data_IF_468966568594
#
_entry.id   IF_468966568594
#
_cell.length_a   1.000
_cell.length_b   1.000
_cell.length_c   1.000
_cell.angle_alpha   90.00
_cell.angle_beta   90.00
_cell.angle_gamma   90.00
#
_symmetry.space_group_name_H-M   'P 1'
#
loop_
_entity.id
_entity.type
_entity.pdbx_description
1 polymer ?
#
# COMPACT_ATOMS: atom_id res chain seq x y z
N UNK A 1 -42.74 -28.38 -45.53
CA UNK A 1 -41.47 -28.42 -45.39
C UNK A 1 -40.73 -26.80 -45.72
N UNK A 2 -40.64 -26.41 -46.78
CA UNK A 2 -40.11 -24.73 -46.68
C UNK A 2 -40.46 -23.86 -45.26
N UNK A 3 -41.79 -23.37 -44.95
CA UNK A 3 -41.91 -22.73 -43.69
C UNK A 3 -41.01 -23.19 -42.64
N UNK A 4 -40.52 -24.46 -42.52
CA UNK A 4 -39.56 -25.11 -41.53
C UNK A 4 -37.99 -24.65 -41.85
N UNK A 5 -37.74 -24.52 -42.98
CA UNK A 5 -36.66 -24.11 -43.66
C UNK A 5 -36.46 -22.45 -43.16
N UNK A 6 -37.10 -21.44 -43.66
CA UNK A 6 -37.41 -19.87 -43.33
C UNK A 6 -37.19 -19.81 -41.94
N UNK A 7 -37.75 -20.15 -41.10
CA UNK A 7 -37.87 -20.23 -39.37
C UNK A 7 -36.18 -20.34 -39.05
N UNK A 8 -35.69 -21.46 -39.71
CA UNK A 8 -34.37 -21.96 -38.78
C UNK A 8 -33.26 -20.46 -40.04
N UNK A 9 -33.55 -20.12 -41.22
CA UNK A 9 -32.45 -19.30 -41.30
C UNK A 9 -32.88 -17.75 -40.41
N UNK A 10 -34.11 -17.45 -39.97
CA UNK A 10 -34.34 -16.51 -39.91
C UNK A 10 -33.37 -16.10 -38.10
N UNK A 11 -33.29 -17.70 -37.43
CA UNK A 11 -32.92 -17.87 -36.11
C UNK A 11 -31.63 -17.65 -36.41
N UNK A 12 -30.97 -18.59 -37.58
CA UNK A 12 -29.45 -18.31 -37.52
C UNK A 12 -29.09 -17.11 -38.33
N UNK A 13 -29.63 -15.90 -38.66
CA UNK A 13 -29.40 -14.81 -39.05
C UNK A 13 -29.83 -13.97 -37.26
N UNK A 14 -30.51 -14.14 -36.56
CA UNK A 14 -30.39 -12.93 -35.38
C UNK A 14 -29.44 -13.89 -34.69
N UNK A 15 -28.90 -14.97 -34.65
CA UNK A 15 -27.69 -15.57 -33.88
C UNK A 15 -26.14 -14.95 -34.49
N UNK A 16 -26.01 -14.60 -36.10
CA UNK A 16 -25.06 -14.45 -36.17
C UNK A 16 -25.25 -13.01 -35.88
N UNK A 17 -25.75 -12.16 -35.86
CA UNK A 17 -26.05 -10.95 -35.67
C UNK A 17 -25.67 -10.39 -33.92
N UNK A 18 -26.36 -10.87 -33.35
CA UNK A 18 -25.75 -11.01 -31.91
C UNK A 18 -25.42 -11.21 -31.60
N UNK A 19 -23.97 -12.51 -32.30
CA UNK A 19 -22.52 -12.69 -32.19
C UNK A 19 -21.72 -11.28 -32.46
N UNK A 20 -21.80 -10.73 -33.52
CA UNK A 20 -21.68 -9.60 -34.61
C UNK A 20 -21.40 -8.71 -33.12
N UNK A 21 -22.49 -7.97 -32.87
CA UNK A 21 -22.79 -7.17 -31.81
C UNK A 21 -22.07 -7.65 -30.35
N UNK A 22 -21.13 -8.64 -29.86
CA UNK A 22 -20.88 -9.22 -28.81
C UNK A 22 -19.35 -8.58 -29.08
N UNK A 23 -18.90 -9.31 -30.40
CA UNK A 23 -17.50 -9.12 -30.83
C UNK A 23 -17.23 -7.61 -30.87
N UNK A 24 -18.19 -7.22 -31.26
CA UNK A 24 -17.68 -5.43 -31.65
C UNK A 24 -18.23 -4.98 -30.25
N UNK A 25 -18.66 -4.90 -29.28
CA UNK A 25 -18.56 -4.40 -27.86
C UNK A 25 -17.71 -4.88 -27.11
N UNK A 26 -17.09 -6.26 -27.20
CA UNK A 26 -15.66 -6.47 -26.72
C UNK A 26 -14.75 -5.84 -27.42
N UNK A 27 -14.77 -5.66 -29.12
CA UNK A 27 -13.37 -5.03 -29.39
C UNK A 27 -13.59 -3.52 -29.04
N UNK A 28 -14.57 -2.72 -28.81
CA UNK A 28 -14.68 -1.28 -28.54
C UNK A 28 -14.50 -1.00 -26.85
N UNK A 29 -14.66 -1.93 -25.91
CA UNK A 29 -14.40 -2.17 -24.83
C UNK A 29 -12.92 -2.57 -24.79
N UNK A 30 -12.20 -2.98 -25.00
CA UNK A 30 -10.40 -3.11 -25.34
C UNK A 30 -10.11 -1.72 -25.97
N UNK A 31 -10.72 -1.62 -27.29
CA UNK A 31 -9.96 -0.31 -27.84
C UNK A 31 -10.33 1.44 -26.70
N UNK A 32 -11.30 1.07 -25.53
CA UNK A 32 -11.03 2.19 -25.23
C UNK A 32 -10.34 2.04 -23.73
N UNK A 33 -9.95 0.89 -23.21
CA UNK A 33 -8.62 0.61 -22.36
C UNK A 33 -7.53 0.47 -22.94
N UNK A 34 -7.11 0.37 -24.45
CA UNK A 34 -5.83 0.55 -24.91
C UNK A 34 -6.17 2.38 -24.97
N UNK A 35 -6.92 2.96 -25.19
CA UNK A 35 -6.60 4.39 -25.38
C UNK A 35 -6.82 5.18 -23.91
N UNK A 36 -7.29 4.72 -22.85
CA UNK A 36 -6.90 5.10 -21.69
C UNK A 36 -5.04 4.90 -21.29
N UNK A 37 -5.05 3.57 -21.58
CA UNK A 37 -3.76 3.49 -20.91
C UNK A 37 -2.42 3.95 -21.63
N UNK A 38 -2.91 4.20 -23.39
CA UNK A 38 -2.03 4.95 -24.31
C UNK A 38 -2.10 6.77 -23.57
N UNK A 39 -3.24 7.11 -23.34
CA UNK A 39 -2.99 8.52 -22.64
C UNK A 39 -2.63 8.55 -21.20
N UNK A 40 -2.48 7.47 -20.14
CA UNK A 40 -1.48 7.61 -19.28
C UNK A 40 -0.13 7.26 -19.45
N UNK A 41 0.74 6.59 -20.30
CA UNK A 41 1.40 6.44 -21.21
C UNK A 41 2.15 7.31 -21.29
N UNK A 42 1.18 8.53 -22.26
CA UNK A 42 1.71 10.11 -22.55
C UNK A 42 2.30 11.23 -21.36
N UNK A 43 1.65 10.71 -20.06
CA UNK A 43 1.91 11.29 -18.86
C UNK A 43 3.62 11.15 -18.92
N UNK A 44 4.10 12.07 -17.93
CA UNK A 44 5.13 12.16 -17.43
C UNK A 44 4.83 11.27 -16.22
N UNK A 45 6.30 11.00 -15.28
CA UNK A 45 6.22 10.24 -14.69
C UNK A 45 5.30 10.60 -13.40
N UNK A 46 5.82 12.10 -12.96
CA UNK A 46 5.39 13.53 -11.91
C UNK A 46 3.88 13.44 -12.40
N UNK A 47 3.56 13.41 -13.72
CA UNK A 47 1.63 14.09 -13.78
C UNK A 47 0.96 12.32 -13.61
N UNK A 48 1.55 10.97 -13.86
CA UNK A 48 1.13 9.63 -13.45
C UNK A 48 0.82 9.79 -11.81
N UNK A 49 1.91 10.18 -11.15
CA UNK A 49 1.82 9.95 -9.34
C UNK A 49 0.63 10.89 -9.02
N UNK A 50 0.92 12.57 -9.14
CA UNK A 50 -0.13 12.86 -9.24
C UNK A 50 -1.52 12.49 -9.61
N UNK A 51 -2.01 12.13 -10.62
CA UNK A 51 -3.06 11.65 -11.06
C UNK A 51 -3.42 10.67 -10.37
N UNK A 52 -2.55 9.63 -9.78
CA UNK A 52 -3.18 8.96 -8.69
C UNK A 52 -3.10 9.64 -7.34
N UNK A 53 -2.45 10.63 -7.23
CA UNK A 53 -2.85 11.34 -5.73
C UNK A 53 -4.27 11.93 -5.29
N UNK A 54 -4.51 12.09 -6.59
CA UNK A 54 -6.90 12.84 -6.87
C UNK A 54 -7.14 11.73 -7.30
N UNK A 55 -6.97 10.43 -7.99
CA UNK A 55 -8.04 10.12 -8.72
C UNK A 55 -9.15 9.69 -7.78
N UNK A 56 -8.60 9.35 -6.93
CA UNK A 56 -9.50 8.08 -5.90
C UNK A 56 -10.26 9.43 -4.99
N UNK A 57 -10.17 11.03 -4.69
CA UNK A 57 -10.47 11.89 -3.91
C UNK A 57 -12.25 12.24 -4.88
N UNK A 58 -12.63 11.94 -5.62
CA UNK A 58 -13.18 12.72 -6.36
C UNK A 58 -14.73 11.75 -6.85
N UNK A 59 -14.68 10.58 -6.19
CA UNK A 59 -15.56 9.83 -7.63
C UNK A 59 -16.96 9.61 -5.92
N UNK A 60 -17.01 9.73 -4.80
CA UNK A 60 -17.83 9.52 -4.00
C UNK A 60 -18.67 10.77 -3.24
N UNK A 61 -18.10 12.10 -3.97
CA UNK A 61 -18.75 13.34 -3.73
C UNK A 61 -20.21 13.61 -3.71
N UNK A 62 -20.57 12.31 -4.42
CA UNK A 62 -21.99 13.12 -4.49
C UNK A 62 -23.09 12.58 -3.23
N UNK A 63 -22.67 11.80 -2.41
CA UNK A 63 -23.34 11.75 -1.00
C UNK A 63 -23.45 11.70 0.65
N UNK A 64 -21.96 12.28 1.00
CA UNK A 64 -21.44 12.33 2.27
C UNK A 64 -21.82 13.67 2.78
N UNK A 65 -22.67 13.27 3.93
CA UNK A 65 -23.21 14.34 5.16
C UNK A 65 -22.21 15.35 5.36
N UNK A 66 -22.68 16.29 5.91
CA UNK A 66 -22.34 17.85 6.25
C UNK A 66 -20.79 17.80 6.85
N UNK A 67 -19.94 16.92 5.94
CA UNK A 67 -18.00 17.25 6.47
C UNK A 67 -17.70 18.40 6.09
N UNK A 68 -16.66 18.87 7.82
CA UNK A 68 -15.99 20.36 7.81
C UNK A 68 -14.94 19.72 7.85
N UNK A 69 -14.15 20.20 7.26
CA UNK A 69 -12.49 20.78 6.68
C UNK A 69 -12.22 21.03 8.08
N UNK A 70 -10.60 20.44 8.08
CA UNK A 70 -9.63 20.85 9.25
C UNK A 70 -8.28 21.26 8.11
N UNK A 71 -7.46 22.47 8.25
CA UNK A 71 -6.37 22.72 7.30
C UNK A 71 -5.24 23.05 8.55
N UNK A 72 -4.40 22.21 8.78
CA UNK A 72 -3.30 22.17 9.87
C UNK A 72 -1.90 22.58 9.45
N UNK A 73 -1.54 21.82 8.25
CA UNK A 73 0.44 22.00 8.13
C UNK A 73 0.66 22.64 6.33
N UNK A 74 1.06 23.96 6.71
CA UNK A 74 1.76 24.40 4.88
C UNK A 74 2.89 24.25 6.06
N UNK A 75 3.86 23.46 6.03
CA UNK A 75 5.25 23.05 5.98
C UNK A 75 5.66 22.74 5.47
N UNK A 76 6.69 23.04 4.24
CA UNK A 76 7.38 22.17 3.28
C UNK A 76 6.64 21.68 2.01
N UNK A 77 5.88 22.44 1.69
CA UNK A 77 5.24 22.21 0.34
C UNK A 77 4.25 21.56 0.49
N UNK A 78 3.87 20.39 1.35
CA UNK A 78 3.11 19.54 1.80
C UNK A 78 1.43 20.07 2.63
N UNK A 79 0.49 19.79 1.76
CA UNK A 79 -0.65 20.37 2.95
C UNK A 79 -1.67 19.10 3.37
N UNK A 80 -1.23 19.00 4.54
CA UNK A 80 -2.27 17.90 5.26
C UNK A 80 -3.58 18.94 5.28
N UNK A 81 -4.88 17.73 5.04
CA UNK A 81 -5.98 18.09 5.14
C UNK A 81 -6.70 17.15 5.93
N UNK A 82 -7.78 17.05 6.85
CA UNK A 82 -8.68 16.23 7.14
C UNK A 82 -9.98 16.62 7.59
N UNK A 83 -11.01 15.33 6.68
CA UNK A 83 -12.36 15.75 6.59
C UNK A 83 -12.74 14.79 7.57
N UNK A 84 -14.01 15.35 8.49
CA UNK A 84 -14.63 14.84 9.54
C UNK A 84 -15.83 14.89 9.76
N UNK A 85 -16.95 14.25 10.45
CA UNK A 85 -18.35 14.51 10.54
C UNK A 85 -18.64 15.57 11.75
N UNK A 86 -18.82 16.12 11.25
CA UNK A 86 -19.08 17.72 12.26
C UNK A 86 -19.77 17.54 13.38
N UNK A 87 -20.30 16.48 14.16
CA UNK A 87 -21.87 16.29 14.68
C UNK A 87 -20.93 15.98 16.57
N UNK A 88 -19.99 15.66 16.54
CA UNK A 88 -19.30 15.02 17.48
C UNK A 88 -17.90 15.81 17.81
N UNK A 89 -17.99 16.70 19.34
CA UNK A 89 -16.49 17.14 19.76
C UNK A 89 -15.27 16.12 19.94
N UNK A 90 -15.71 14.39 20.46
CA UNK A 90 -14.54 13.60 20.19
C UNK A 90 -14.27 13.14 18.81
N UNK A 91 -14.78 13.24 17.64
CA UNK A 91 -14.61 13.73 16.56
C UNK A 91 -13.09 15.12 16.04
N UNK A 92 -13.54 16.07 16.93
CA UNK A 92 -12.37 17.37 16.72
C UNK A 92 -11.14 16.51 17.95
N UNK A 93 -11.35 16.21 19.31
CA UNK A 93 -10.38 15.79 19.55
C UNK A 93 -9.29 14.60 18.72
N UNK A 94 -10.12 13.61 18.38
CA UNK A 94 -9.18 12.89 17.51
C UNK A 94 -8.76 13.05 16.52
N UNK A 95 -8.96 14.07 15.51
CA UNK A 95 -8.70 14.73 14.63
C UNK A 95 -7.54 15.78 14.58
N UNK A 96 -7.51 16.76 16.06
CA UNK A 96 -6.51 17.28 16.55
C UNK A 96 -5.28 16.07 17.14
N UNK A 97 -5.83 15.11 17.33
CA UNK A 97 -4.71 14.30 17.64
C UNK A 97 -3.63 13.22 16.68
N UNK A 98 -4.97 13.00 15.49
CA UNK A 98 -3.98 12.69 14.03
C UNK A 98 -3.45 13.54 14.05
N UNK A 99 -3.19 14.99 13.95
CA UNK A 99 -3.04 16.16 12.95
C UNK A 99 -1.42 15.94 13.71
N UNK A 100 -1.48 15.89 15.28
CA UNK A 100 -0.31 15.98 15.65
C UNK A 100 0.72 14.49 15.47
N UNK A 101 0.29 13.22 14.99
CA UNK A 101 0.91 12.32 14.38
C UNK A 101 1.25 12.49 13.24
N UNK A 102 0.42 13.21 12.53
CA UNK A 102 1.40 13.51 11.04
C UNK A 102 2.41 14.62 11.33
N UNK A 103 2.25 15.23 11.88
CA UNK A 103 3.55 16.48 12.11
C UNK A 103 4.89 15.74 12.93
N UNK A 104 4.72 14.79 13.65
CA UNK A 104 5.97 14.16 13.92
C UNK A 104 6.22 12.90 13.37
N UNK A 105 5.38 11.56 12.66
CA UNK A 105 5.24 10.64 12.26
C UNK A 105 5.75 10.96 10.74
N UNK A 106 5.54 11.87 9.68
CA UNK A 106 5.63 11.97 8.49
C UNK A 106 6.84 12.00 8.18
N UNK A 107 8.06 12.84 9.44
CA UNK A 107 8.84 13.60 8.44
C UNK A 107 10.06 12.04 9.09
N UNK A 108 10.08 11.48 9.90
CA UNK A 108 10.77 10.55 10.20
C UNK A 108 10.27 9.37 9.04
N UNK A 109 8.85 8.86 8.85
CA UNK A 109 8.33 8.29 7.20
C UNK A 109 9.20 8.24 6.19
N UNK A 110 9.29 10.12 5.94
CA UNK A 110 10.04 10.88 4.96
C UNK A 110 11.46 9.96 4.67
N UNK A 111 12.05 10.47 5.70
CA UNK A 111 13.76 10.20 6.09
C UNK A 111 14.10 9.18 6.27
N UNK A 112 13.48 7.93 6.06
CA UNK A 112 13.23 6.02 6.00
C UNK A 112 13.29 5.81 4.80
N UNK A 113 12.41 6.46 4.29
CA UNK A 113 11.20 5.61 3.24
C UNK A 113 11.96 6.63 1.54
N UNK A 114 12.37 7.77 1.74
CA UNK A 114 11.79 8.36 0.82
C UNK A 114 13.09 9.62 1.11
N UNK A 115 13.21 10.43 0.01
CA UNK A 115 13.73 12.19 0.20
C UNK A 115 12.15 12.99 0.15
N UNK A 116 11.14 12.86 -0.24
CA UNK A 116 9.92 13.54 -0.20
C UNK A 116 8.73 12.75 -0.07
N UNK A 117 7.57 13.54 0.65
CA UNK A 117 6.36 12.64 0.39
C UNK A 117 6.00 12.67 -1.37
N UNK A 118 5.29 12.00 -2.13
CA UNK A 118 5.19 11.44 -3.40
C UNK A 118 3.77 12.59 -3.78
N UNK A 119 3.09 13.02 -3.07
CA UNK A 119 1.78 13.97 -3.16
C UNK A 119 2.04 15.28 -2.57
N UNK A 120 1.96 16.20 -3.28
CA UNK A 120 2.09 17.56 -2.52
C UNK A 120 0.57 17.93 -1.82
N UNK A 121 -0.56 17.18 -1.82
CA UNK A 121 -1.52 17.27 -0.54
C UNK A 121 -1.61 15.73 0.10
N UNK A 122 -1.65 15.53 1.45
CA UNK A 122 -2.40 14.46 2.13
C UNK A 122 -3.35 14.55 2.69
N UNK A 123 -4.30 14.01 2.45
CA UNK A 123 -6.11 13.75 2.07
C UNK A 123 -6.42 13.24 3.43
N UNK A 124 -6.92 12.88 4.65
CA UNK A 124 -7.49 11.88 5.39
C UNK A 124 -8.72 12.39 5.52
N UNK A 125 -9.67 11.04 5.68
CA UNK A 125 -11.02 11.23 5.95
C UNK A 125 -11.45 9.52 7.38
N UNK A 126 -11.91 10.94 8.16
CA UNK A 126 -12.70 10.13 8.86
C UNK A 126 -13.92 10.22 9.18
N UNK A 127 -14.54 9.72 8.53
CA UNK A 127 -16.26 9.26 8.32
C UNK A 127 -16.60 7.99 8.01
N UNK A 128 -15.65 6.36 7.16
CA UNK A 128 -16.18 5.77 7.07
C UNK A 128 -15.79 4.60 7.74
N UNK A 129 -15.94 3.62 7.80
CA UNK A 129 -15.91 2.03 9.16
C UNK A 129 -14.94 1.29 8.34
N UNK A 130 -13.54 1.79 7.34
CA UNK A 130 -12.90 0.97 7.23
C UNK A 130 -11.35 2.16 7.16
N UNK A 131 -10.37 1.55 7.17
CA UNK A 131 -9.26 1.82 6.83
C UNK A 131 -8.70 1.73 5.23
N UNK A 132 -8.11 2.69 5.09
CA UNK A 132 -7.55 2.95 3.38
C UNK A 132 -6.79 3.75 3.18
N UNK A 133 -5.03 3.37 2.75
CA UNK A 133 -4.34 4.56 2.35
C UNK A 133 -4.02 4.46 0.72
N UNK A 134 -4.38 5.29 0.23
CA UNK A 134 -3.86 5.52 -1.46
C UNK A 134 -2.46 7.05 -1.36
N UNK A 135 -2.82 6.97 -2.39
CA UNK A 135 -1.39 8.35 -2.24
C UNK A 135 -1.61 9.72 -1.98
N UNK A 136 -1.43 10.38 -1.32
CA UNK A 136 -1.85 11.30 -0.97
C UNK A 136 -3.77 11.28 -0.53
N UNK A 137 -4.20 10.25 -0.22
CA UNK A 137 -5.66 10.01 -0.05
C UNK A 137 -5.66 9.04 1.09
N UNK A 138 -5.93 8.83 2.50
CA UNK A 138 -6.03 8.53 3.16
C UNK A 138 -7.93 7.93 4.27
N UNK A 139 -8.62 7.15 4.26
CA UNK A 139 -9.66 6.77 4.77
C UNK A 139 -8.91 6.23 5.90
N UNK A 140 -9.56 6.13 7.58
CA UNK A 140 -9.16 5.69 8.35
C UNK A 140 -10.62 6.07 9.15
N UNK A 141 -11.29 4.97 9.33
CA UNK A 141 -12.61 4.87 10.03
C UNK A 141 -12.82 5.26 11.29
N UNK A 142 -13.48 5.81 12.24
CA UNK A 142 -13.67 5.99 13.30
C UNK A 142 -14.76 6.45 13.74
N UNK A 143 -15.79 5.37 13.93
CA UNK A 143 -17.37 5.39 14.42
C UNK A 143 -17.78 4.89 15.27
N UNK A 144 -17.22 4.13 16.23
CA UNK A 144 -18.12 3.46 17.66
C UNK A 144 -16.93 3.92 18.79
N UNK A 145 -17.60 4.41 19.70
CA UNK A 145 -17.06 4.48 21.49
C UNK A 145 -16.48 3.34 21.55
N UNK A 146 -16.44 1.80 20.87
CA UNK A 146 -16.48 0.77 21.44
C UNK A 146 -14.94 0.22 20.37
N UNK A 147 -14.85 0.39 19.17
CA UNK A 147 -13.65 0.08 18.49
C UNK A 147 -12.74 1.22 18.46
N UNK A 148 -11.74 0.48 19.19
CA UNK A 148 -10.48 1.29 19.28
C UNK A 148 -9.23 1.72 18.49
N UNK A 149 -9.90 2.13 17.42
CA UNK A 149 -8.75 2.49 16.22
C UNK A 149 -9.43 3.51 15.04
N UNK A 150 -9.14 4.92 15.34
CA UNK A 150 -9.53 5.81 14.41
C UNK A 150 -8.18 6.59 13.79
N UNK A 151 -8.18 7.53 13.49
CA UNK A 151 -6.99 8.57 13.45
C UNK A 151 -6.63 8.96 13.90
N UNK A 152 -6.88 8.72 15.63
CA UNK A 152 -6.16 8.88 16.62
C UNK A 152 -5.04 7.75 17.20
N UNK A 153 -5.17 6.77 16.57
CA UNK A 153 -4.53 5.48 16.13
C UNK A 153 -3.12 5.86 15.92
N UNK A 154 -2.08 6.10 16.33
CA UNK A 154 -0.92 6.70 15.29
C UNK A 154 -0.31 5.39 14.50
N UNK A 155 -0.27 4.20 15.26
CA UNK A 155 -0.14 3.08 14.72
C UNK A 155 -0.69 2.96 12.87
N UNK A 156 -1.70 3.16 12.91
CA UNK A 156 -3.07 3.35 12.07
C UNK A 156 -2.58 3.88 10.99
N UNK A 157 -2.49 5.23 11.87
CA UNK A 157 -2.78 6.48 10.68
C UNK A 157 -1.21 6.22 9.72
N UNK A 158 -0.06 6.34 10.42
CA UNK A 158 1.32 5.42 10.12
C UNK A 158 1.19 4.49 8.48
N UNK A 159 0.24 3.62 9.02
CA UNK A 159 0.15 2.34 8.26
C UNK A 159 -0.23 2.82 6.80
N UNK A 160 -1.37 3.68 7.30
CA UNK A 160 -2.30 3.99 5.57
C UNK A 160 -1.29 5.41 4.76
N UNK A 161 -0.30 6.27 5.81
CA UNK A 161 0.51 6.98 5.18
C UNK A 161 1.68 6.21 4.41
N UNK A 162 1.83 5.06 4.86
CA UNK A 162 3.29 4.39 4.70
C UNK A 162 2.44 3.86 2.93
N UNK A 163 1.40 3.71 2.69
CA UNK A 163 1.03 3.39 1.19
C UNK A 163 1.01 4.45 0.62
N UNK A 164 1.27 4.88 0.89
CA UNK A 164 1.50 6.57 -0.31
C UNK A 164 2.86 6.86 -0.94
N UNK A 165 3.81 5.86 -0.55
CA UNK A 165 5.17 6.38 -1.20
C UNK A 165 5.70 5.15 -2.51
N UNK A 166 5.11 4.36 -2.68
CA UNK A 166 5.21 2.93 -3.79
C UNK A 166 3.28 3.01 -4.76
N UNK A 167 3.03 4.12 -4.54
CA UNK A 167 1.39 4.22 -4.72
C UNK A 167 0.75 3.45 -4.67
N UNK A 168 0.04 2.70 -3.42
CA UNK A 168 -0.92 1.78 -2.51
C UNK A 168 -0.67 0.37 -3.07
N UNK A 169 -1.63 -0.57 -3.65
CA UNK A 169 -1.71 -1.73 -4.32
C UNK A 169 -0.80 -2.13 -5.84
N UNK A 170 -0.52 -1.08 -5.73
CA UNK A 170 0.81 -0.78 -6.98
C UNK A 170 2.06 -1.41 -6.53
N UNK A 171 2.05 -2.20 -5.77
CA UNK A 171 3.07 -3.27 -5.56
C UNK A 171 2.55 -4.58 -4.76
N UNK A 172 3.27 -5.60 -5.32
CA UNK A 172 2.76 -6.74 -4.21
C UNK A 172 2.35 -6.61 -3.29
N UNK A 173 0.98 -7.34 -2.79
CA UNK A 173 0.56 -6.87 -1.72
C UNK A 173 1.34 -7.68 -0.59
N UNK A 174 1.84 -8.54 -0.07
CA UNK A 174 2.92 -8.95 0.69
C UNK A 174 3.84 -7.60 0.96
N UNK A 175 4.34 -7.04 0.13
CA UNK A 175 5.31 -5.97 0.57
C UNK A 175 4.63 -4.43 0.54
N UNK A 176 3.28 -4.46 0.37
CA UNK A 176 2.86 -3.32 0.34
C UNK A 176 2.31 -3.26 1.89
N UNK A 177 1.50 -4.47 2.01
CA UNK A 177 0.96 -4.44 3.56
C UNK A 177 1.74 -5.20 4.68
N UNK A 178 2.75 -5.44 4.11
CA UNK A 178 4.31 -5.91 5.35
C UNK A 178 4.84 -4.84 5.38
N UNK A 179 5.03 -3.40 4.47
CA UNK A 179 5.65 -2.52 4.77
C UNK A 179 4.55 -1.58 5.54
N UNK A 180 3.64 -1.38 4.86
CA UNK A 180 2.35 -0.73 5.68
C UNK A 180 2.32 -1.01 7.35
N UNK A 181 3.02 -2.46 8.03
CA UNK A 181 3.08 -3.39 9.16
C UNK A 181 3.76 -3.03 9.75
N UNK A 182 5.68 -2.91 8.88
CA UNK A 182 6.72 -2.98 9.30
C UNK A 182 6.97 -1.56 10.05
N UNK A 183 7.16 -0.25 8.97
CA UNK A 183 7.41 1.05 8.90
C UNK A 183 6.81 1.29 10.49
N UNK A 184 5.72 1.49 10.69
CA UNK A 184 4.69 2.26 11.49
C UNK A 184 4.93 1.59 12.82
N UNK A 185 5.86 0.03 12.98
CA UNK A 185 6.18 -0.19 13.93
C UNK A 185 7.74 0.15 14.69
N UNK A 186 8.71 0.55 13.69
CA UNK A 186 9.86 1.22 13.89
C UNK A 186 9.43 2.37 13.75
N UNK A 187 8.72 3.24 13.21
CA UNK A 187 8.61 4.47 13.54
C UNK A 187 8.29 4.80 14.91
N UNK A 188 7.08 4.24 15.70
CA UNK A 188 6.75 4.11 16.98
C UNK A 188 7.49 4.09 18.10
N UNK A 189 8.65 2.85 17.71
CA UNK A 189 9.39 2.69 18.60
C UNK A 189 10.65 3.83 18.66
N UNK A 190 10.78 4.57 17.40
CA UNK A 190 11.74 5.46 17.03
C UNK A 190 11.22 6.96 18.43
N UNK A 191 9.57 6.66 17.82
CA UNK A 191 9.41 8.07 18.99
C UNK A 191 8.89 7.58 20.45
N UNK A 192 8.94 5.79 20.43
CA UNK A 192 8.72 6.07 22.32
C UNK A 192 9.87 5.82 23.05
N UNK A 193 11.21 5.53 22.07
CA UNK A 193 12.55 5.75 22.76
C UNK A 193 12.63 7.61 23.34
N UNK A 194 11.72 8.22 22.79
CA UNK A 194 11.85 9.61 23.19
C UNK A 194 10.32 9.78 22.55
N UNK A 195 9.18 9.49 23.93
CA UNK A 195 7.81 9.94 23.65
C UNK A 195 7.24 11.17 23.56
N UNK A 196 6.45 11.95 22.99
CA UNK A 196 6.04 13.28 23.30
C UNK A 196 5.49 12.96 24.49
N UNK A 197 5.36 13.88 25.40
CA UNK A 197 4.77 13.67 26.94
C UNK A 197 2.92 13.30 26.55
N UNK A 198 2.50 12.17 25.13
CA UNK A 198 1.01 12.99 25.06
C UNK A 198 0.87 11.35 25.20
N UNK A 199 2.09 10.18 25.10
CA UNK A 199 1.73 8.99 24.05
C UNK A 199 1.70 7.97 24.99
N UNK A 200 1.15 6.89 25.58
CA UNK A 200 1.01 5.33 26.03
C UNK A 200 0.74 4.77 24.83
N UNK A 201 1.88 3.73 24.80
CA UNK A 201 1.68 2.45 23.83
C UNK A 201 2.59 1.80 24.16
N UNK A 202 2.40 0.53 24.64
CA UNK A 202 3.28 -0.73 25.22
C UNK A 202 3.62 -1.17 23.55
N UNK A 203 4.59 -0.84 22.97
CA UNK A 203 5.56 -1.76 22.34
C UNK A 203 6.23 -2.35 22.45
N UNK A 204 7.35 -2.98 21.51
CA UNK A 204 8.08 -3.79 21.80
C UNK A 204 9.98 -3.02 21.76
N UNK A 205 10.28 -2.06 22.18
CA UNK A 205 11.55 -1.19 22.13
C UNK A 205 12.88 -2.09 21.11
N UNK A 206 12.51 -3.63 21.00
CA UNK A 206 13.73 -4.19 20.48
C UNK A 206 13.24 -4.99 19.05
N UNK A 207 13.31 -4.81 18.03
CA UNK A 207 13.28 -5.59 17.02
C UNK A 207 13.23 -7.10 16.72
N UNK A 208 13.95 -7.62 17.19
CA UNK A 208 14.39 -8.73 17.51
C UNK A 208 13.26 -10.00 18.02
N UNK A 209 13.09 -9.04 19.74
CA UNK A 209 11.93 -9.52 20.52
C UNK A 209 10.39 -9.24 19.50
N UNK A 210 10.18 -8.36 18.87
CA UNK A 210 9.33 -8.35 17.66
C UNK A 210 9.05 -9.06 16.91
N UNK A 211 10.48 -9.77 16.19
CA UNK A 211 10.42 -10.52 15.15
C UNK A 211 9.92 -11.86 15.56
N UNK A 212 10.62 -12.21 16.88
CA UNK A 212 10.27 -13.74 17.40
C UNK A 212 8.76 -13.91 17.87
N UNK A 213 8.49 -12.92 18.36
CA UNK A 213 6.57 -13.04 18.45
C UNK A 213 6.07 -12.78 17.52
N UNK A 214 6.08 -11.75 16.35
CA UNK A 214 5.32 -11.69 15.61
C UNK A 214 5.63 -13.41 14.43
N UNK A 215 6.67 -14.01 14.64
CA UNK A 215 7.17 -15.77 13.96
C UNK A 215 6.57 -16.68 15.07
N UNK A 216 6.33 -16.67 15.99
CA UNK A 216 5.40 -17.23 16.66
C UNK A 216 3.95 -17.38 16.31
N UNK A 217 3.69 -16.00 16.35
CA UNK A 217 2.30 -15.64 16.41
C UNK A 217 1.58 -16.03 14.54
N UNK A 218 2.43 -16.51 13.65
CA UNK A 218 2.43 -16.32 12.55
C UNK A 218 2.32 -17.62 12.48
N UNK A 219 3.58 -18.75 12.77
CA UNK A 219 3.38 -20.08 12.94
C UNK A 219 1.73 -20.78 13.30
N UNK A 220 1.72 -20.10 14.63
CA UNK A 220 0.46 -20.36 15.86
C UNK A 220 -0.79 -20.64 14.86
N UNK A 221 -1.07 -19.36 13.93
CA UNK A 221 -1.78 -18.94 13.01
C UNK A 221 -2.09 -19.34 11.72
N UNK A 222 -1.64 -19.30 10.98
CA UNK A 222 -1.47 -19.40 9.87
C UNK A 222 -0.55 -20.85 9.14
N UNK A 223 -0.28 -21.50 9.86
CA UNK A 223 0.38 -23.04 9.30
C UNK A 223 1.38 -23.31 8.55
N UNK A 224 1.60 -22.33 7.40
CA UNK A 224 2.08 -22.29 6.19
C UNK A 224 3.24 -21.44 6.30
N UNK A 225 4.55 -21.64 6.22
CA UNK A 225 5.52 -21.20 6.16
C UNK A 225 6.50 -21.43 4.91
N UNK A 226 5.93 -22.34 4.11
CA UNK A 226 7.00 -22.75 3.00
C UNK A 226 6.52 -22.61 1.76
N UNK A 227 4.92 -21.71 2.08
CA UNK A 227 4.55 -20.91 0.02
C UNK A 227 5.21 -19.70 0.30
N UNK A 228 5.60 -19.84 -0.94
CA UNK A 228 6.15 -18.53 -1.57
C UNK A 228 5.39 -17.24 -1.14
N UNK A 229 5.95 -16.51 -0.93
CA UNK A 229 5.20 -14.76 -1.16
C UNK A 229 4.08 -14.53 -1.88
N UNK A 230 5.16 -14.62 -3.52
CA UNK A 230 4.28 -14.87 -4.97
C UNK A 230 3.10 -15.56 -4.98
N UNK A 231 2.72 -16.92 -4.65
CA UNK A 231 1.96 -18.07 -4.25
C UNK A 231 1.15 -18.07 -3.35
N UNK A 232 1.10 -16.97 -2.13
CA UNK A 232 -0.02 -16.86 -1.06
C UNK A 232 -1.14 -16.18 -1.55
N UNK A 233 -2.15 -16.73 -1.49
CA UNK A 233 -3.53 -16.48 -1.73
C UNK A 233 -4.33 -15.43 -1.33
N UNK A 234 -4.68 -15.76 0.42
CA UNK A 234 -4.73 -14.93 1.59
C UNK A 234 -3.84 -13.84 2.05
N UNK A 235 -5.22 -12.46 2.07
CA UNK A 235 -4.29 -11.26 2.15
C UNK A 235 -3.88 -10.86 3.75
N UNK A 236 -4.63 -11.83 4.92
CA UNK A 236 -3.95 -11.89 6.19
C UNK A 236 -2.75 -12.15 6.27
N UNK A 237 -2.27 -13.27 5.36
CA UNK A 237 -1.09 -14.14 5.13
C UNK A 237 -0.07 -13.54 4.62
N UNK A 238 -0.19 -12.56 3.35
CA UNK A 238 0.57 -11.84 2.59
C UNK A 238 1.33 -11.05 3.11
N UNK A 239 -0.07 -9.90 4.04
CA UNK A 239 0.55 -8.90 5.20
C UNK A 239 1.57 -9.42 6.29
N UNK A 240 1.32 -10.61 7.18
CA UNK A 240 1.72 -11.00 8.08
C UNK A 240 3.16 -11.81 7.66
N UNK A 241 3.44 -12.38 6.38
CA UNK A 241 4.43 -13.11 5.83
C UNK A 241 5.23 -11.83 5.47
N UNK A 242 4.95 -10.81 4.95
CA UNK A 242 5.59 -9.64 4.00
C UNK A 242 6.14 -9.32 5.14
N UNK A 243 5.69 -9.07 6.52
CA UNK A 243 6.22 -8.03 7.66
C UNK A 243 7.41 -8.84 7.88
N UNK A 244 6.97 -10.38 8.01
CA UNK A 244 8.56 -11.20 9.00
C UNK A 244 9.20 -10.63 7.76
N UNK A 245 9.13 -11.10 6.54
CA UNK A 245 10.24 -11.00 5.55
C UNK A 245 11.11 -9.99 5.78
N UNK A 246 10.60 -8.61 5.86
CA UNK A 246 11.14 -7.23 6.04
C UNK A 246 11.68 -7.04 7.25
N UNK A 247 11.20 -7.65 8.22
CA UNK A 247 11.84 -7.71 9.77
C UNK A 247 13.15 -8.76 9.53
N UNK A 248 13.26 -9.90 8.54
CA UNK A 248 14.23 -9.85 8.84
C UNK A 248 15.20 -9.82 7.90
N UNK A 249 15.04 -8.90 6.97
CA UNK A 249 16.11 -8.04 6.45
C UNK A 249 16.99 -7.02 6.65
N UNK A 250 15.84 -6.43 7.58
CA UNK A 250 16.23 -5.55 8.34
C UNK A 250 17.49 -6.13 9.78
N UNK A 251 16.80 -7.25 10.16
CA UNK A 251 18.00 -7.85 10.78
C UNK A 251 19.13 -7.80 10.45
N UNK A 252 19.10 -8.51 9.16
CA UNK A 252 20.50 -8.83 8.36
C UNK A 252 21.25 -7.90 7.71
N UNK A 253 20.67 -6.66 7.05
CA UNK A 253 21.27 -5.62 6.63
C UNK A 253 21.53 -4.15 7.63
N UNK A 254 20.84 -3.99 8.61
CA UNK A 254 20.90 -2.78 9.39
C UNK A 254 20.29 -1.68 8.70
N UNK A 255 20.09 -0.86 9.65
CA UNK A 255 19.17 0.36 9.48
C UNK A 255 19.35 0.96 8.37
N UNK A 256 20.47 1.15 8.11
CA UNK A 256 20.95 2.05 7.14
C UNK A 256 20.36 1.81 5.84
N UNK A 257 21.24 0.78 5.65
CA UNK A 257 21.21 0.15 4.28
C UNK A 257 19.63 -0.29 4.14
N UNK A 258 18.84 -0.91 4.59
CA UNK A 258 17.48 -1.11 4.58
C UNK A 258 16.62 0.43 4.16
N UNK A 259 16.84 1.57 5.12
CA UNK A 259 16.55 2.87 4.42
C UNK A 259 17.05 2.96 3.09
N UNK A 260 18.04 3.05 2.65
CA UNK A 260 18.87 3.06 1.71
C UNK A 260 17.81 1.87 0.11
N UNK A 261 17.52 0.84 0.64
CA UNK A 261 16.34 -0.08 -0.26
C UNK A 261 15.17 0.65 -0.76
N UNK A 262 14.76 1.01 0.27
CA UNK A 262 13.23 1.93 0.34
C UNK A 262 13.19 3.44 -0.53
N UNK A 263 14.82 3.85 -0.47
CA UNK A 263 14.91 5.05 -1.23
C UNK A 263 14.79 4.61 -2.31
N UNK A 264 15.93 3.30 -2.83
CA UNK A 264 15.71 3.06 -4.11
C UNK A 264 14.28 2.78 -4.82
N UNK A 265 13.83 2.04 -3.79
CA UNK A 265 12.14 1.65 -4.79
C UNK A 265 11.29 2.56 -4.81
N UNK A 266 11.55 3.80 -3.38
CA UNK A 266 10.81 5.07 -4.03
C UNK A 266 11.32 6.31 -5.54
N UNK A 267 12.66 5.69 -5.63
CA UNK A 267 13.03 6.54 -6.74
C UNK A 267 12.81 5.95 -8.46
N UNK A 268 12.83 4.28 -8.12
CA UNK A 268 12.24 3.64 -9.03
C UNK A 268 10.53 3.96 -9.64
N UNK A 269 9.38 4.28 -8.09
CA UNK A 269 8.52 4.23 -8.58
C UNK A 269 8.26 5.55 -8.99
N UNK A 270 8.85 6.64 -8.40
CA UNK A 270 9.00 8.31 -9.04
C UNK A 270 9.40 8.59 -10.44
N UNK A 271 10.48 7.70 -10.80
CA UNK A 271 11.49 7.89 -12.25
C UNK A 271 10.08 7.44 -13.46
N UNK A 272 9.43 6.50 -12.81
CA UNK A 272 8.36 5.49 -14.21
C UNK A 272 7.31 5.94 -13.89
N UNK A 273 6.60 5.96 -12.59
CA UNK A 273 5.11 6.16 -12.17
C UNK A 273 4.63 4.47 -12.47
N UNK A 274 5.53 3.50 -12.60
CA UNK A 274 5.26 2.52 -12.71
C UNK A 274 5.23 1.55 -11.60
N UNK A 275 3.91 0.54 -11.55
CA UNK A 275 4.16 -0.78 -10.56
C UNK A 275 5.74 -1.03 -10.07
N UNK A 276 5.85 -1.19 -8.69
CA UNK A 276 7.14 -1.87 -8.11
C UNK A 276 6.90 -3.34 -8.29
N UNK A 277 7.44 -4.09 -8.96
CA UNK A 277 7.73 -5.45 -8.70
C UNK A 277 8.33 -6.41 -8.23
N UNK A 278 8.26 -7.98 -7.89
CA UNK A 278 8.98 -8.58 -6.99
C UNK A 278 10.43 -8.77 -7.65
N UNK A 279 10.66 -8.46 -8.63
CA UNK A 279 12.01 -8.25 -9.03
C UNK A 279 12.66 -7.05 -8.95
N UNK A 280 12.17 -6.21 -8.72
CA UNK A 280 12.57 -4.43 -8.21
C UNK A 280 12.81 -4.45 -6.89
N UNK A 281 12.13 -5.23 -5.92
CA UNK A 281 12.36 -5.48 -4.97
C UNK A 281 13.88 -6.24 -4.56
N UNK A 282 13.94 -7.31 -5.05
CA UNK A 282 14.97 -8.47 -4.96
C UNK A 282 15.92 -7.32 -5.37
N UNK A 283 16.34 -6.72 -6.44
CA UNK A 283 17.55 -6.10 -6.72
C UNK A 283 17.58 -4.99 -5.76
N UNK A 284 16.72 -4.34 -5.31
CA UNK A 284 17.00 -2.82 -4.16
C UNK A 284 17.81 -3.89 -3.28
N UNK A 285 16.99 -4.98 -2.54
CA UNK A 285 17.52 -5.63 -1.31
C UNK A 285 19.02 -6.35 -1.70
N UNK A 286 19.30 -6.80 -2.76
CA UNK A 286 20.70 -7.65 -3.14
C UNK A 286 21.45 -5.99 -3.28
N UNK A 287 21.20 -5.09 -4.13
CA UNK A 287 22.04 -4.04 -3.82
C UNK A 287 22.65 -3.35 -2.63
N UNK A 288 21.84 -3.14 -1.45
CA UNK A 288 21.90 -2.95 -0.41
C UNK A 288 22.45 -4.04 0.55
N UNK A 289 22.70 -5.08 0.30
CA UNK A 289 22.86 -6.64 1.07
C UNK A 289 24.26 -6.46 1.30
N UNK A 290 25.03 -5.80 2.21
CA UNK A 290 26.52 -6.15 2.28
C UNK A 290 27.15 -7.38 2.23
N UNK A 291 28.09 -7.29 1.53
CA UNK A 291 29.10 -7.96 0.82
C UNK A 291 29.26 -9.46 1.62
N UNK A 292 29.40 -9.47 2.86
CA UNK A 292 29.45 -10.85 3.83
C UNK A 292 28.16 -11.89 3.84
N UNK A 293 26.88 -10.75 3.73
CA UNK A 293 25.80 -11.37 3.28
C UNK A 293 24.95 -11.55 2.38
N UNK A 294 25.50 -11.41 1.26
CA UNK A 294 24.98 -11.39 0.00
C UNK A 294 24.23 -13.07 -0.27
N UNK A 295 25.08 -13.82 -0.29
CA UNK A 295 24.81 -15.46 -0.21
C UNK A 295 23.46 -15.75 0.52
N UNK A 296 23.42 -15.21 1.86
CA UNK A 296 22.70 -15.43 2.81
C UNK A 296 21.55 -15.20 2.37
N UNK A 297 21.42 -14.09 2.06
CA UNK A 297 19.96 -13.04 1.34
C UNK A 297 19.47 -13.51 0.20
N UNK A 298 20.32 -14.20 -1.07
CA UNK A 298 20.25 -14.99 -2.03
C UNK A 298 19.30 -15.85 -1.95
N UNK A 299 19.72 -16.58 -1.18
CA UNK A 299 18.99 -17.73 -0.73
C UNK A 299 17.74 -17.42 0.08
N UNK A 300 17.39 -16.60 1.21
CA UNK A 300 16.71 -15.68 1.86
C UNK A 300 14.91 -15.68 0.92
N UNK A 301 15.64 -14.91 -0.21
CA UNK A 301 14.97 -14.58 -1.21
C UNK A 301 14.11 -15.46 -2.37
N UNK A 302 15.55 -16.25 -2.45
CA UNK A 302 14.85 -17.36 -3.37
C UNK A 302 14.16 -18.54 -3.16
N UNK A 303 14.13 -18.43 -1.44
CA UNK A 303 13.34 -19.37 -1.06
C UNK A 303 11.88 -18.85 0.03
N UNK A 304 11.63 -17.69 0.04
CA UNK A 304 10.49 -16.50 0.76
C UNK A 304 9.71 -16.02 -0.46
N UNK A 305 10.21 -15.25 -1.81
CA UNK A 305 9.69 -14.69 -2.84
C UNK A 305 9.22 -15.98 -4.20
N UNK A 306 10.44 -16.72 -4.11
CA UNK A 306 10.38 -17.41 -5.25
C UNK A 306 9.99 -19.22 -5.16
N UNK A 307 10.61 -19.61 -3.93
CA UNK A 307 10.27 -20.96 -3.93
C UNK A 307 11.45 -21.58 -4.12
N UNK A 308 11.86 -22.63 -3.45
CA UNK A 308 12.70 -24.02 -4.09
C UNK A 308 12.93 -24.02 -5.01
N UNK A 309 12.24 -24.14 -6.02
CA UNK A 309 11.80 -24.01 -7.05
C UNK A 309 12.79 -23.98 -8.62
N UNK A 310 13.10 -22.46 -7.99
CA UNK A 310 14.14 -21.55 -9.18
C UNK A 310 15.33 -22.20 -8.52
N UNK A 311 16.12 -23.38 -8.47
CA UNK A 311 16.87 -23.96 -8.46
C UNK A 311 17.71 -23.77 -10.25
N UNK A 312 18.16 -22.49 -10.44
CA UNK A 312 19.14 -22.25 -11.59
C UNK A 312 20.01 -23.48 -11.26
N UNK A 313 19.74 -24.37 -12.22
CA UNK A 313 20.97 -25.14 -13.04
C UNK A 313 22.16 -23.63 -13.23
N UNK A 314 22.86 -23.35 -12.22
CA UNK A 314 24.27 -22.88 -12.51
C UNK A 314 24.78 -24.27 -13.61
N UNK A 315 24.79 -23.73 -15.41
CA UNK A 315 25.23 -23.90 -15.98
C UNK A 315 27.02 -23.49 -15.86
#
# INVERSE_FOLDING_TARGET
MARKLNKLKLVLTIFIFLLIIIILSYFTLKVEDIIEISKEHSLSPRERINKRCYENVFIENKTSPKLKELIMLKEKEIEAIIYYIAEEEIQKKSVEEGMKYLKIGLPIIESFVANEFPCKKIIVESWQKRAMGSPGHIIIGGYKKEESRGINDPWLLYHEVTHSFWGSHNSPIWFSEGSGTFIPNLIIMKIEKNPPDFWEFSHSNDMNKEYKKILKKTKEKNGDLNTPLINLEDYKNKSNRGRLFLNKIYLLIGEDNFSKMYKELYKIYTKTGEKIDEKNIEEAILLFTPEDKKEEMKRFINQEIWGSQNNLKII
#
